data_IF_319424923359
#
_entry.id   IF_319424923359
#
_cell.length_a   1.000
_cell.length_b   1.000
_cell.length_c   1.000
_cell.angle_alpha   90.00
_cell.angle_beta   90.00
_cell.angle_gamma   90.00
#
_symmetry.space_group_name_H-M   'P 1'
#
loop_
_entity.id
_entity.type
_entity.pdbx_description
1 polymer ?
#
# COMPACT_ATOMS: atom_id res chain seq x y z
N UNK A 1 1.84 18.38 -5.73
CA UNK A 1 2.00 16.52 -4.83
C UNK A 1 3.09 16.28 -4.96
N UNK A 2 3.69 14.93 -3.58
CA UNK A 2 4.76 14.70 -3.58
C UNK A 2 4.22 12.95 -3.27
N UNK A 3 4.58 12.25 -3.45
CA UNK A 3 4.20 11.06 -2.88
C UNK A 3 4.95 9.77 -3.54
N UNK A 4 4.74 8.57 -3.07
CA UNK A 4 5.72 7.38 -3.11
C UNK A 4 4.69 6.63 -4.21
N UNK A 5 5.76 6.52 -5.62
CA UNK A 5 5.47 5.37 -6.53
C UNK A 5 6.21 4.04 -6.56
N UNK A 6 5.28 3.26 -6.67
CA UNK A 6 6.67 2.10 -6.68
C UNK A 6 6.86 1.57 -7.98
N UNK A 7 7.67 1.30 -8.50
CA UNK A 7 8.39 0.93 -10.04
C UNK A 7 8.57 -0.68 -10.03
N UNK A 8 7.86 -1.24 -10.64
CA UNK A 8 8.11 -2.87 -10.69
C UNK A 8 9.05 -3.05 -11.79
N UNK A 9 9.57 -2.23 -12.50
CA UNK A 9 10.33 -2.88 -13.92
C UNK A 9 12.44 -2.85 -12.79
N UNK A 10 12.34 -2.18 -11.62
CA UNK A 10 13.03 -2.14 -10.65
C UNK A 10 13.03 -2.54 -9.54
N UNK A 11 11.96 -2.98 -8.88
CA UNK A 11 11.63 -3.07 -7.79
C UNK A 11 11.99 -2.29 -6.71
N UNK A 12 11.41 -1.10 -6.67
CA UNK A 12 12.10 0.06 -5.39
C UNK A 12 10.87 1.09 -5.57
N UNK A 13 10.74 1.55 -4.47
CA UNK A 13 9.97 3.02 -4.67
C UNK A 13 10.65 4.51 -4.77
N UNK A 14 9.99 4.85 -5.30
CA UNK A 14 10.67 6.82 -5.77
C UNK A 14 9.48 7.67 -5.40
N UNK A 15 10.20 8.31 -4.79
CA UNK A 15 9.48 9.36 -4.37
C UNK A 15 9.15 10.49 -5.50
N UNK A 16 7.79 10.86 -6.28
CA UNK A 16 7.64 11.66 -7.38
C UNK A 16 7.39 13.06 -6.17
N UNK A 17 7.89 13.94 -7.12
CA UNK A 17 7.86 15.43 -6.28
C UNK A 17 6.65 16.19 -7.84
N UNK A 18 5.50 16.17 -7.72
CA UNK A 18 4.84 17.18 -9.11
C UNK A 18 4.60 18.99 -8.24
N UNK A 19 5.69 19.58 -9.35
CA UNK A 19 5.26 20.73 -8.82
C UNK A 19 5.32 21.32 -10.38
N UNK A 20 5.09 23.06 -10.10
CA UNK A 20 4.64 24.42 -11.36
C UNK A 20 6.02 24.67 -11.36
N UNK A 21 7.25 24.58 -10.58
CA UNK A 21 8.66 24.64 -10.81
C UNK A 21 9.13 24.08 -12.15
N UNK A 22 8.57 22.87 -12.64
CA UNK A 22 8.96 22.20 -13.50
C UNK A 22 8.81 23.15 -15.41
N UNK A 23 7.50 23.06 -15.02
CA UNK A 23 6.97 24.39 -16.64
C UNK A 23 7.61 25.48 -15.93
N UNK A 24 7.74 26.18 -15.16
CA UNK A 24 7.96 27.42 -14.65
C UNK A 24 9.55 28.00 -14.67
N UNK A 25 10.40 27.16 -14.19
CA UNK A 25 11.67 27.10 -14.23
C UNK A 25 12.59 26.01 -15.13
N UNK A 26 12.18 25.48 -15.75
CA UNK A 26 12.58 24.13 -16.10
C UNK A 26 13.30 23.05 -15.23
N UNK A 27 13.23 21.94 -15.74
CA UNK A 27 13.23 20.50 -15.16
C UNK A 27 14.66 20.44 -14.19
N UNK A 28 15.73 21.18 -14.32
CA UNK A 28 17.11 20.99 -13.79
C UNK A 28 16.69 22.35 -12.85
N UNK A 29 15.88 23.24 -12.97
CA UNK A 29 16.34 24.09 -11.88
C UNK A 29 15.22 23.15 -10.88
N UNK A 30 13.99 23.11 -11.20
CA UNK A 30 13.21 22.62 -10.09
C UNK A 30 13.99 20.95 -9.57
N UNK A 31 14.75 20.02 -10.24
CA UNK A 31 15.23 19.19 -9.85
C UNK A 31 16.24 19.82 -8.44
N UNK A 32 17.08 20.20 -8.85
CA UNK A 32 18.00 20.96 -7.49
C UNK A 32 17.12 21.91 -6.52
N UNK A 33 16.61 22.44 -6.86
CA UNK A 33 15.63 23.02 -5.94
C UNK A 33 15.27 22.11 -4.48
N UNK A 34 14.10 21.18 -5.41
CA UNK A 34 13.54 19.85 -4.64
C UNK A 34 14.90 19.04 -3.82
N UNK A 35 15.26 18.77 -4.74
CA UNK A 35 16.82 18.12 -3.92
C UNK A 35 17.68 19.03 -2.57
N UNK A 36 17.75 19.95 -2.73
CA UNK A 36 18.47 20.70 -1.84
C UNK A 36 17.15 21.19 -0.56
N UNK A 37 16.33 21.37 -0.68
CA UNK A 37 15.16 21.27 0.17
C UNK A 37 14.81 19.93 1.00
N UNK A 38 14.96 18.74 0.48
CA UNK A 38 15.53 17.59 0.98
C UNK A 38 16.48 17.50 1.75
N UNK A 39 17.76 17.36 1.00
CA UNK A 39 18.89 18.24 1.76
C UNK A 39 18.71 18.87 3.05
N UNK A 40 18.84 19.81 2.95
CA UNK A 40 17.98 20.70 4.18
C UNK A 40 17.06 20.39 5.80
N UNK A 41 16.46 19.59 4.76
CA UNK A 41 15.48 18.89 6.04
C UNK A 41 15.97 17.55 6.37
N UNK A 42 17.35 17.16 6.35
CA UNK A 42 17.65 16.33 6.58
C UNK A 42 17.21 14.68 5.99
N UNK A 43 16.27 14.77 5.32
CA UNK A 43 15.89 13.47 4.69
C UNK A 43 16.17 12.59 4.03
N UNK A 44 17.51 12.75 3.43
CA UNK A 44 18.29 12.48 2.92
C UNK A 44 18.73 11.00 3.33
N UNK A 45 19.05 10.20 4.38
CA UNK A 45 19.03 9.20 5.10
C UNK A 45 18.38 8.36 4.63
N UNK A 46 16.58 8.51 4.49
CA UNK A 46 15.45 7.97 4.38
C UNK A 46 15.34 7.61 2.78
N UNK A 47 16.07 8.72 2.31
CA UNK A 47 15.05 9.19 0.63
C UNK A 47 16.64 8.85 -0.28
N UNK A 48 17.67 8.05 -0.40
CA UNK A 48 18.32 8.22 -1.55
C UNK A 48 17.78 9.54 -2.87
N UNK A 49 18.75 10.49 -2.79
CA UNK A 49 18.35 11.19 -4.36
C UNK A 49 17.93 10.55 -5.91
N UNK A 50 18.74 9.74 -6.30
CA UNK A 50 18.58 8.66 -7.01
C UNK A 50 16.84 8.24 -6.92
N UNK A 51 16.38 8.28 -5.68
CA UNK A 51 14.66 7.43 -6.07
C UNK A 51 13.91 8.77 -6.09
N UNK A 52 14.58 10.13 -6.22
CA UNK A 52 13.68 11.63 -6.44
C UNK A 52 13.60 11.53 -7.75
N UNK A 53 12.10 12.07 -8.19
CA UNK A 53 11.45 12.24 -9.60
C UNK A 53 10.33 13.38 -8.73
N UNK A 54 11.17 14.42 -10.20
CA UNK A 54 10.61 15.60 -10.10
C UNK A 54 9.75 15.53 -11.68
N UNK A 55 8.64 16.03 -11.30
CA UNK A 55 7.66 15.86 -12.92
C UNK A 55 6.94 17.35 -12.86
N UNK A 56 6.62 17.46 -14.43
CA UNK A 56 5.25 18.48 -14.33
C UNK A 56 3.85 17.64 -13.25
N UNK A 57 3.09 18.73 -12.66
CA UNK A 57 2.01 18.86 -12.57
C UNK A 57 0.96 17.83 -13.83
N UNK A 58 1.35 18.09 -14.71
CA UNK A 58 0.52 17.79 -16.03
C UNK A 58 0.63 16.53 -16.28
N UNK A 59 1.81 15.91 -15.76
CA UNK A 59 2.52 14.55 -16.16
C UNK A 59 1.34 13.46 -16.04
N UNK A 60 1.72 12.24 -16.64
CA UNK A 60 0.82 11.29 -16.96
C UNK A 60 0.34 10.52 -15.64
N UNK A 61 2.13 10.31 -14.80
CA UNK A 61 2.11 9.81 -14.02
C UNK A 61 1.87 10.27 -12.74
N UNK A 62 2.06 11.71 -12.77
CA UNK A 62 1.45 12.55 -11.65
C UNK A 62 -0.26 12.56 -11.68
N UNK A 63 -1.04 12.67 -12.79
CA UNK A 63 -2.69 12.18 -13.26
C UNK A 63 -2.91 11.22 -12.61
N UNK A 64 -2.11 10.05 -13.13
CA UNK A 64 -2.41 8.47 -12.24
C UNK A 64 -2.40 8.31 -11.00
N UNK A 65 -1.17 8.66 -10.59
CA UNK A 65 -1.17 9.08 -8.77
C UNK A 65 -2.07 9.77 -8.28
N UNK A 66 -2.44 10.84 -8.62
CA UNK A 66 -3.78 11.49 -7.90
C UNK A 66 -5.05 10.92 -8.14
N UNK A 67 -5.43 10.04 -9.25
CA UNK A 67 -6.65 9.15 -9.46
C UNK A 67 -6.38 8.19 -8.40
N UNK A 68 -4.96 7.33 -8.16
CA UNK A 68 -4.96 6.56 -7.27
C UNK A 68 -5.40 6.35 -5.94
N UNK A 69 -5.13 8.36 -5.42
CA UNK A 69 -5.39 8.44 -4.40
C UNK A 69 -7.09 9.02 -4.16
N UNK A 70 -7.98 9.52 -4.90
CA UNK A 70 -8.96 10.12 -5.11
C UNK A 70 -10.16 9.00 -5.39
N UNK A 71 -9.16 7.54 -5.93
CA UNK A 71 -10.57 6.66 -6.59
C UNK A 71 -10.44 5.64 -5.11
N UNK A 72 -11.58 5.35 -4.45
CA UNK A 72 -11.31 4.07 -2.97
C UNK A 72 -12.57 3.21 -3.73
N UNK A 73 -11.89 2.26 -3.52
CA UNK A 73 -12.86 0.79 -4.00
C UNK A 73 -13.18 0.16 -2.84
N UNK A 74 -14.34 -0.02 -2.26
CA UNK A 74 -14.83 -1.41 -1.64
C UNK A 74 -14.97 -2.14 -2.06
N UNK A 75 -14.84 -3.01 -1.01
CA UNK A 75 -14.70 -4.68 -0.88
C UNK A 75 -14.42 -5.19 0.35
N UNK A 76 -13.84 -6.33 0.40
CA UNK A 76 -14.00 -7.41 1.36
C UNK A 76 -11.95 -7.68 1.69
N UNK A 77 -12.04 -7.91 2.92
CA UNK A 77 -10.33 -8.44 3.17
C UNK A 77 -11.09 -9.93 3.58
N UNK A 78 -10.29 -10.80 3.12
CA UNK A 78 -10.41 -12.31 2.63
C UNK A 78 -9.40 -12.88 3.53
N UNK A 79 -9.16 -13.64 4.16
CA UNK A 79 -8.18 -13.90 5.61
C UNK A 79 -8.34 -15.06 5.06
N UNK A 80 -7.27 -16.78 4.68
CA UNK A 80 -7.25 -17.88 5.13
C UNK A 80 -5.99 -18.75 6.06
N UNK A 81 -6.31 -18.99 7.01
CA UNK A 81 -5.58 -20.18 7.46
C UNK A 81 -4.95 -21.25 7.07
N UNK A 82 -3.79 -21.82 7.25
CA UNK A 82 -2.97 -22.62 6.67
C UNK A 82 -1.82 -22.95 7.82
N UNK A 83 -1.83 -24.46 7.97
CA UNK A 83 -0.93 -25.01 8.77
C UNK A 83 0.61 -24.92 7.57
N UNK A 84 1.20 -24.42 8.83
CA UNK A 84 2.97 -24.23 8.27
C UNK A 84 2.72 -25.57 8.13
N UNK A 85 3.69 -25.95 6.94
CA UNK A 85 4.44 -27.70 6.76
C UNK A 85 5.30 -28.15 7.74
N UNK A 86 5.92 -27.38 8.54
CA UNK A 86 6.94 -27.51 9.25
C UNK A 86 6.59 -28.22 10.66
N UNK A 87 7.42 -28.82 11.55
CA UNK A 87 6.87 -29.70 12.46
C UNK A 87 6.76 -28.88 14.15
N UNK A 88 6.66 -27.79 13.75
CA UNK A 88 5.90 -26.51 14.55
C UNK A 88 4.53 -26.19 13.53
N UNK A 89 3.27 -26.88 14.09
CA UNK A 89 2.30 -26.39 13.26
C UNK A 89 2.07 -25.21 13.85
N UNK A 90 2.91 -24.07 12.83
CA UNK A 90 2.45 -22.44 13.57
C UNK A 90 1.60 -22.42 12.42
N UNK A 91 -0.02 -21.66 12.47
CA UNK A 91 -0.41 -21.07 11.67
C UNK A 91 -0.32 -19.64 11.04
N UNK A 92 -0.07 -19.86 9.51
CA UNK A 92 -0.04 -18.94 8.45
C UNK A 92 -1.40 -18.30 7.90
N UNK A 93 -1.25 -17.35 7.99
CA UNK A 93 -2.66 -16.46 7.55
C UNK A 93 -2.17 -15.73 6.05
N UNK A 94 -2.77 -16.09 5.11
CA UNK A 94 -3.07 -15.20 3.55
C UNK A 94 -4.34 -14.05 3.76
N UNK A 95 -3.60 -12.97 3.55
CA UNK A 95 -4.72 -12.15 3.73
C UNK A 95 -4.66 -10.96 1.94
N UNK A 96 -5.62 -10.50 1.60
CA UNK A 96 -6.28 -10.27 0.77
C UNK A 96 -7.62 -9.14 0.18
N UNK A 97 -7.10 -7.79 -0.58
CA UNK A 97 -8.25 -7.28 -0.77
C UNK A 97 -8.97 -7.54 -1.94
N UNK A 98 -9.79 -8.28 -2.24
CA UNK A 98 -11.04 -8.18 -2.92
C UNK A 98 -11.77 -6.79 -3.30
N UNK A 99 -11.48 -5.85 -4.41
CA UNK A 99 -13.00 -4.60 -4.85
C UNK A 99 -14.23 -5.44 -5.30
N UNK A 100 -15.37 -4.89 -4.75
CA UNK A 100 -16.11 -5.19 -5.35
C UNK A 100 -16.77 -5.07 -7.02
N UNK A 101 -16.03 -4.12 -7.38
CA UNK A 101 -15.73 -3.42 -8.68
C UNK A 101 -14.73 -3.16 -9.15
N UNK A 102 -14.07 -4.25 -10.03
CA UNK A 102 -13.00 -4.40 -11.17
C UNK A 102 -13.00 -5.08 -12.15
N UNK A 103 -11.53 -5.44 -13.14
CA UNK A 103 -11.71 -6.52 -13.79
C UNK A 103 -11.33 -7.46 -12.15
N UNK A 104 -11.61 -8.54 -12.47
CA UNK A 104 -11.42 -9.89 -11.58
C UNK A 104 -9.82 -10.72 -12.09
N UNK A 105 -9.09 -11.12 -11.26
CA UNK A 105 -8.10 -11.55 -11.06
C UNK A 105 -7.62 -12.19 -10.19
N UNK A 106 -6.64 -12.70 -10.38
CA UNK A 106 -5.76 -13.23 -9.40
C UNK A 106 -5.04 -11.86 -8.17
N UNK A 107 -5.52 -11.95 -7.28
CA UNK A 107 -5.10 -10.96 -6.37
C UNK A 107 -3.92 -11.36 -5.50
N UNK A 108 -2.79 -10.32 -5.21
CA UNK A 108 -1.78 -10.77 -4.35
C UNK A 108 -2.20 -10.94 -2.89
N UNK A 109 -1.76 -12.16 -1.80
CA UNK A 109 -2.23 -12.20 -0.76
C UNK A 109 -0.65 -11.90 0.23
N UNK A 110 -1.22 -10.72 1.06
CA UNK A 110 -0.02 -10.70 2.32
C UNK A 110 0.06 -11.90 3.23
N UNK A 111 0.98 -12.50 3.38
CA UNK A 111 1.25 -13.82 4.42
C UNK A 111 2.14 -12.97 5.61
N UNK A 112 0.98 -13.75 6.89
CA UNK A 112 1.66 -12.77 8.10
C UNK A 112 1.22 -14.26 8.85
N UNK A 113 2.69 -14.88 9.58
CA UNK A 113 2.95 -15.89 10.16
C UNK A 113 2.43 -16.05 11.81
N UNK A 114 1.88 -15.10 12.16
CA UNK A 114 0.96 -14.59 13.63
C UNK A 114 -0.46 -14.49 13.90
N UNK A 115 -1.32 -14.69 15.40
CA UNK A 115 -2.48 -14.37 15.01
C UNK A 115 -2.59 -13.09 15.65
N UNK A 116 -1.73 -12.47 16.38
CA UNK A 116 -0.99 -11.23 17.48
C UNK A 116 -0.58 -10.08 15.78
N UNK A 117 -0.06 -10.44 14.66
CA UNK A 117 0.39 -9.44 14.12
C UNK A 117 -0.64 -9.37 12.83
N UNK A 118 -1.53 -10.50 12.87
CA UNK A 118 -2.80 -10.42 12.01
C UNK A 118 -3.61 -9.51 12.83
N UNK A 119 -4.03 -9.46 13.96
CA UNK A 119 -4.67 -8.30 14.98
C UNK A 119 -4.46 -7.03 14.64
N UNK A 120 -2.82 -6.94 14.93
CA UNK A 120 -2.52 -5.68 15.05
C UNK A 120 -2.27 -4.90 12.84
N UNK A 121 -2.44 -5.88 12.41
CA UNK A 121 -2.28 -5.92 10.91
C UNK A 121 -4.33 -4.86 10.73
N UNK A 122 -5.23 -5.88 10.70
CA UNK A 122 -6.49 -5.23 11.14
C UNK A 122 -6.79 -4.27 11.18
N UNK A 123 -6.47 -3.95 12.66
CA UNK A 123 -6.43 -2.95 13.61
C UNK A 123 -5.79 -1.35 13.51
N UNK A 124 -4.36 -1.12 13.15
CA UNK A 124 -3.81 -0.59 13.25
C UNK A 124 -3.57 -0.10 11.51
N UNK A 125 -3.16 -1.06 10.59
CA UNK A 125 -2.61 -0.82 9.27
C UNK A 125 -4.23 -0.66 8.38
N UNK A 126 -5.23 -1.53 8.44
CA UNK A 126 -6.76 -1.11 8.01
C UNK A 126 -7.63 -0.77 8.53
N UNK A 127 -7.13 -0.41 9.73
CA UNK A 127 -8.83 0.35 10.53
C UNK A 127 -9.60 -0.24 10.48
N UNK A 128 -9.52 -1.65 10.54
CA UNK A 128 -10.78 -2.03 10.71
C UNK A 128 -11.39 -2.26 12.13
N UNK A 129 -12.46 -1.86 13.00
CA UNK A 129 -13.42 -1.87 14.01
C UNK A 129 -12.41 -3.03 14.75
N UNK A 130 -12.33 -2.85 15.88
CA UNK A 130 -12.00 -3.60 16.89
C UNK A 130 -12.88 -5.14 17.30
N UNK A 131 -14.49 -5.27 16.97
CA UNK A 131 -15.36 -5.58 17.26
C UNK A 131 -15.86 -6.09 15.76
N UNK A 132 -15.46 -5.79 15.08
CA UNK A 132 -15.58 -6.72 13.58
C UNK A 132 -13.86 -7.53 13.77
N UNK A 133 -12.80 -6.81 14.03
CA UNK A 133 -11.81 -7.59 14.00
C UNK A 133 -11.75 -8.92 15.31
N UNK A 134 -12.53 -9.14 16.09
CA UNK A 134 -12.51 -9.96 17.06
C UNK A 134 -13.96 -10.98 16.47
N UNK A 135 -15.10 -10.32 15.96
CA UNK A 135 -16.03 -11.31 15.22
C UNK A 135 -14.90 -12.24 14.06
N UNK A 136 -14.34 -11.61 13.28
CA UNK A 136 -13.42 -12.20 12.44
C UNK A 136 -12.49 -13.25 13.03
N UNK A 137 -11.78 -13.18 13.75
CA UNK A 137 -11.06 -14.11 14.53
C UNK A 137 -11.44 -15.29 14.82
N UNK A 138 -12.39 -14.75 15.75
CA UNK A 138 -13.17 -15.96 16.33
C UNK A 138 -14.45 -16.99 15.25
N UNK A 139 -14.25 -16.30 13.85
CA UNK A 139 -15.42 -17.15 12.61
C UNK A 139 -13.91 -17.56 11.73
N UNK A 140 -12.46 -17.44 12.14
CA UNK A 140 -11.72 -17.47 11.35
C UNK A 140 -10.56 -18.89 12.05
N UNK A 141 -11.04 -19.41 13.25
CA UNK A 141 -10.96 -20.13 14.46
C UNK A 141 -11.86 -21.35 14.23
N UNK A 142 -12.95 -21.29 13.80
CA UNK A 142 -13.74 -22.06 13.62
C UNK A 142 -14.02 -22.72 12.07
N UNK A 143 -13.60 -22.27 11.27
CA UNK A 143 -13.96 -22.29 9.45
C UNK A 143 -12.53 -22.15 9.11
N UNK A 144 -11.83 -21.79 8.96
CA UNK A 144 -9.88 -21.68 8.54
C UNK A 144 -10.10 -20.24 7.67
N UNK A 145 -11.05 -19.64 7.40
CA UNK A 145 -11.57 -18.85 5.98
C UNK A 145 -12.83 -18.03 7.02
N UNK A 146 -12.14 -16.48 6.53
CA UNK A 146 -13.18 -15.20 7.14
C UNK A 146 -13.42 -14.36 6.27
N UNK A 147 -14.32 -13.56 5.69
CA UNK A 147 -14.02 -12.31 4.92
C UNK A 147 -14.90 -11.60 6.01
N UNK A 148 -13.74 -10.32 6.01
CA UNK A 148 -14.44 -8.58 6.27
C UNK A 148 -15.11 -7.97 5.21
N UNK A 149 -16.19 -7.06 5.56
CA UNK A 149 -16.64 -6.44 4.04
C UNK A 149 -16.50 -5.26 4.68
N UNK A 150 -17.16 -4.28 3.43
CA UNK A 150 -17.19 -2.86 3.55
C UNK A 150 -15.63 -2.48 4.17
N UNK A 151 -14.64 -2.84 3.50
CA UNK A 151 -13.42 -2.31 3.88
C UNK A 151 -12.63 -1.60 2.47
N UNK A 152 -12.94 -0.19 3.09
CA UNK A 152 -12.56 1.05 1.90
C UNK A 152 -11.12 0.92 1.28
N UNK A 153 -10.36 0.46 0.54
CA UNK A 153 -9.22 1.20 0.20
C UNK A 153 -8.97 1.77 -1.43
N UNK A 154 -8.16 2.30 -1.02
CA UNK A 154 -7.53 2.90 -2.37
C UNK A 154 -6.76 2.25 -3.34
N UNK A 155 -6.35 1.84 -4.59
CA UNK A 155 -5.70 0.68 -5.10
C UNK A 155 -4.03 1.04 -4.32
N UNK A 156 -3.71 2.38 -4.11
CA UNK A 156 -2.51 2.46 -3.73
C UNK A 156 -2.52 2.25 -1.87
N UNK A 157 -3.65 2.23 -1.22
CA UNK A 157 -3.41 1.57 0.30
C UNK A 157 -3.47 0.13 0.01
N UNK A 158 -3.98 -0.78 -0.83
CA UNK A 158 -4.11 -1.69 -1.00
C UNK A 158 -2.51 -2.45 -1.40
N UNK A 159 -1.84 -1.98 -2.19
CA UNK A 159 -0.58 -1.86 -2.89
C UNK A 159 0.47 -1.54 -1.48
N UNK A 160 0.84 -0.74 -1.06
CA UNK A 160 1.25 -0.43 0.52
C UNK A 160 1.01 -1.72 1.33
N UNK A 161 0.09 -2.16 1.61
CA UNK A 161 -0.11 -3.25 2.27
C UNK A 161 0.02 -4.79 1.67
N UNK A 162 0.29 -4.68 0.41
CA UNK A 162 0.71 -5.99 -0.35
C UNK A 162 -0.15 -6.96 -0.27
N UNK A 163 -1.54 -6.03 -0.95
CA UNK A 163 -2.95 -6.34 -0.76
C UNK A 163 -3.27 -6.45 -2.72
N UNK A 164 -2.90 -5.69 -3.03
CA UNK A 164 -2.82 -5.91 -4.76
C UNK A 164 -1.41 -5.07 -5.31
#
# INVERSE_FOLDING_TARGET
>A
MVDWNYAPEVDEWQLVVATPWYESKGPREANARIIKALQDAGIYEEVPMRRVYVLSPDDNLVRTLEEEVKVRKEGAIHIISHDDNKRNREKVYSVFFSPFTGPGGAVPAKRITSLGELRKFLEERLHIRKTSVDDALAELARKETVSVFNVQLTNREARRLGLA
#
